data_IF_832487594045
#
_entry.id   IF_832487594045
#
_cell.length_a   1.000
_cell.length_b   1.000
_cell.length_c   1.000
_cell.angle_alpha   90.00
_cell.angle_beta   90.00
_cell.angle_gamma   90.00
#
_symmetry.space_group_name_H-M   'P 1'
#
loop_
_entity.id
_entity.type
_entity.pdbx_description
1 polymer ?
#
# COMPACT_ATOMS: atom_id res chain seq x y z
N UNK A 1 1.89 1.09 -10.35
CA UNK A 1 1.72 2.16 -8.79
C UNK A 1 1.22 2.96 -8.48
N UNK A 2 0.77 4.05 -9.19
CA UNK A 2 -0.34 5.00 -8.69
C UNK A 2 -1.83 4.24 -8.69
N UNK A 3 -2.51 3.59 -9.53
CA UNK A 3 -3.27 2.86 -9.00
C UNK A 3 -3.53 1.85 -7.95
N UNK A 4 -2.68 1.15 -7.26
CA UNK A 4 -2.61 0.83 -5.59
C UNK A 4 -3.07 1.83 -4.86
N UNK A 5 -1.70 2.59 -4.77
CA UNK A 5 -1.85 4.03 -4.28
C UNK A 5 -3.56 4.49 -3.81
N UNK A 6 -4.16 4.74 -4.96
CA UNK A 6 -5.58 5.28 -5.28
C UNK A 6 -6.42 4.47 -5.08
N UNK A 7 -6.54 3.31 -4.58
CA UNK A 7 -7.03 1.69 -4.20
C UNK A 7 -7.08 2.01 -2.79
N UNK A 8 -5.91 1.95 -2.13
CA UNK A 8 -5.62 1.93 -0.86
C UNK A 8 -6.74 3.47 0.06
N UNK A 9 -5.86 4.29 -0.46
CA UNK A 9 -6.56 6.21 -0.43
C UNK A 9 -7.85 5.76 -0.25
N UNK A 10 -8.40 5.14 -0.86
CA UNK A 10 -10.27 4.97 -0.94
C UNK A 10 -10.40 4.37 -0.16
N UNK A 11 -9.73 2.85 -0.08
CA UNK A 11 -10.06 2.17 1.13
C UNK A 11 -10.53 2.79 2.58
N UNK A 12 -9.31 3.13 2.39
CA UNK A 12 -8.48 3.79 4.22
C UNK A 12 -9.43 4.96 4.50
N UNK A 13 -9.78 6.03 3.71
CA UNK A 13 -11.47 6.82 3.99
C UNK A 13 -12.29 5.79 3.91
N UNK A 14 -12.55 5.01 3.21
CA UNK A 14 -14.11 4.30 3.54
C UNK A 14 -14.22 3.59 4.65
N UNK A 15 -13.14 3.20 5.16
CA UNK A 15 -12.89 2.28 7.09
C UNK A 15 -12.82 3.70 7.27
N UNK A 16 -12.78 4.73 7.54
CA UNK A 16 -12.58 6.08 8.59
C UNK A 16 -14.06 6.45 8.65
N UNK A 17 -14.76 6.73 7.17
CA UNK A 17 -16.04 7.15 7.25
C UNK A 17 -17.24 6.02 7.98
N UNK A 18 -16.78 4.53 7.89
CA UNK A 18 -17.16 3.78 8.08
C UNK A 18 -17.25 3.83 10.08
N UNK A 19 -15.71 3.61 10.68
CA UNK A 19 -15.99 3.41 11.83
C UNK A 19 -16.43 5.04 12.52
N UNK A 20 -16.63 6.36 11.83
CA UNK A 20 -17.03 7.70 12.47
C UNK A 20 -18.83 7.20 12.65
N UNK A 21 -19.40 6.71 11.44
CA UNK A 21 -21.17 6.63 11.26
C UNK A 21 -21.01 5.73 11.92
N UNK A 22 -20.47 4.88 12.25
CA UNK A 22 -20.78 3.56 12.90
C UNK A 22 -21.85 2.42 11.73
N UNK A 23 -20.97 0.89 11.61
CA UNK A 23 -21.26 -0.12 11.03
C UNK A 23 -22.31 -0.66 10.77
N UNK A 24 -23.27 -0.37 11.75
CA UNK A 24 -24.98 -0.45 11.95
C UNK A 24 -25.51 0.43 10.84
N UNK A 25 -25.07 1.51 10.17
CA UNK A 25 -25.41 2.61 9.30
C UNK A 25 -25.41 2.73 8.32
N UNK A 26 -24.55 1.77 7.98
CA UNK A 26 -23.80 1.33 6.71
C UNK A 26 -25.01 0.58 5.22
N UNK A 27 -25.31 1.47 5.07
CA UNK A 27 -26.54 1.20 4.26
C UNK A 27 -26.24 0.34 2.55
N UNK A 28 -27.00 -0.24 1.03
CA UNK A 28 -26.22 -0.85 0.27
C UNK A 28 -25.20 -0.07 -0.96
N UNK A 29 -25.60 0.82 -0.55
CA UNK A 29 -24.89 2.09 -1.59
C UNK A 29 -22.99 2.05 -0.95
N UNK A 30 -22.91 2.08 0.43
CA UNK A 30 -21.84 1.54 0.92
C UNK A 30 -21.08 0.20 0.80
N UNK A 31 -21.90 -1.01 0.75
CA UNK A 31 -21.80 -2.36 0.71
C UNK A 31 -21.65 -2.40 -0.87
N UNK A 32 -22.10 -1.61 -1.64
CA UNK A 32 -21.69 -1.45 -3.18
C UNK A 32 -20.20 -0.93 -3.38
N UNK A 33 -19.91 -0.01 -2.85
CA UNK A 33 -18.85 0.79 -2.79
C UNK A 33 -17.70 -0.43 -2.24
N UNK A 34 -18.07 -0.80 -1.16
CA UNK A 34 -16.83 -1.81 -0.58
C UNK A 34 -16.85 -3.07 -0.96
N UNK A 35 -17.58 -3.64 -1.96
CA UNK A 35 -17.53 -4.58 -2.91
C UNK A 35 -16.79 -4.46 -3.85
N UNK A 36 -16.85 -2.89 -4.62
CA UNK A 36 -16.32 -2.90 -5.83
C UNK A 36 -14.44 -2.60 -5.12
N UNK A 37 -13.68 -2.06 -3.99
CA UNK A 37 -12.87 -2.05 -3.27
C UNK A 37 -12.30 -3.38 -3.15
N UNK A 38 -12.88 -4.40 -2.97
CA UNK A 38 -12.88 -5.39 -2.76
C UNK A 38 -12.16 -6.06 -4.50
N UNK A 39 -13.42 -6.24 -5.26
CA UNK A 39 -13.26 -6.35 -6.46
C UNK A 39 -11.40 -5.51 -7.25
N UNK A 40 -11.43 -4.34 -7.32
CA UNK A 40 -10.13 -3.48 -7.22
C UNK A 40 -9.00 -4.39 -6.34
N UNK A 41 -8.76 -4.86 -5.12
CA UNK A 41 -7.79 -5.02 -4.28
C UNK A 41 -7.08 -6.55 -4.60
N UNK A 42 -8.56 -7.45 -5.29
CA UNK A 42 -8.16 -9.06 -5.57
C UNK A 42 -7.64 -8.60 -6.90
N UNK A 43 -8.41 -7.58 -8.29
CA UNK A 43 -7.26 -7.45 -9.52
C UNK A 43 -5.81 -7.10 -9.02
N UNK A 44 -5.73 -6.06 -8.28
CA UNK A 44 -4.32 -5.65 -8.07
C UNK A 44 -3.74 -6.34 -7.23
N UNK A 45 -3.87 -7.71 -7.09
CA UNK A 45 -2.98 -9.39 -6.27
C UNK A 45 -3.02 -8.48 -4.74
N UNK A 46 -3.31 -7.73 -4.18
CA UNK A 46 -3.65 -7.45 -2.59
C UNK A 46 -4.49 -8.44 -1.83
N UNK A 47 -4.49 -10.10 -2.37
CA UNK A 47 -5.61 -10.96 -1.79
C UNK A 47 -5.63 -11.12 -0.12
N UNK A 48 -5.05 -11.00 0.65
CA UNK A 48 -4.48 -10.78 1.90
C UNK A 48 -5.88 -9.34 2.58
N UNK A 49 -5.61 -8.53 1.93
CA UNK A 49 -6.40 -7.27 2.33
C UNK A 49 -8.05 -7.31 1.60
N UNK A 50 -8.10 -7.81 0.44
CA UNK A 50 -9.39 -8.48 -0.32
C UNK A 50 -10.22 -9.54 0.78
N UNK A 51 -9.37 -10.24 1.37
CA UNK A 51 -10.05 -11.04 1.89
C UNK A 51 -10.45 -10.97 3.16
N UNK A 52 -9.72 -10.28 4.17
CA UNK A 52 -10.41 -8.70 5.28
C UNK A 52 -11.79 -8.24 4.79
N UNK A 53 -11.52 -7.76 4.07
CA UNK A 53 -12.65 -6.85 3.42
C UNK A 53 -14.01 -7.74 2.74
N UNK A 54 -13.65 -8.58 2.44
CA UNK A 54 -14.90 -9.54 2.76
C UNK A 54 -15.38 -10.02 4.21
N UNK A 55 -14.42 -10.54 4.40
CA UNK A 55 -15.21 -10.29 6.04
C UNK A 55 -15.81 -8.85 6.68
N UNK A 56 -15.41 -8.17 6.57
CA UNK A 56 -15.86 -7.28 6.84
C UNK A 56 -17.45 -6.86 6.56
N UNK A 57 -17.35 -7.05 5.04
CA UNK A 57 -19.00 -6.94 3.54
C UNK A 57 -19.59 -7.82 4.66
N UNK A 58 -19.13 -9.40 4.78
CA UNK A 58 -20.33 -10.43 5.22
C UNK A 58 -20.48 -10.01 6.83
N UNK A 59 -20.28 -9.81 7.36
CA UNK A 59 -20.25 -9.37 8.84
C UNK A 59 -21.44 -8.19 9.13
N UNK A 60 -21.28 -6.96 7.99
CA UNK A 60 -21.99 -5.61 8.25
C UNK A 60 -23.44 -6.65 7.08
N UNK A 61 -23.54 -7.36 6.56
CA UNK A 61 -24.53 -7.68 5.99
C UNK A 61 -25.62 -8.29 6.61
N UNK A 62 -24.80 -9.55 7.77
CA UNK A 62 -25.67 -10.42 8.61
C UNK A 62 -25.91 -9.26 9.48
N UNK A 63 -25.44 -8.32 10.17
CA UNK A 63 -25.60 -7.73 11.31
C UNK A 63 -24.97 -7.92 12.64
N UNK A 64 -24.07 -8.83 12.24
CA UNK A 64 -22.98 -9.41 13.50
C UNK A 64 -22.32 -8.46 14.07
N UNK A 65 -22.20 -8.52 15.22
CA UNK A 65 -21.52 -7.90 16.54
C UNK A 65 -20.01 -8.20 15.72
N UNK A 66 -20.10 -8.84 15.69
CA UNK A 66 -18.10 -8.93 14.73
C UNK A 66 -17.66 -8.17 14.02
N UNK A 67 -18.85 -7.44 13.34
CA UNK A 67 -18.06 -6.24 12.33
C UNK A 67 -16.78 -5.19 12.64
N UNK A 68 -17.56 -4.86 13.96
CA UNK A 68 -16.54 -3.38 14.16
C UNK A 68 -15.02 -4.72 14.29
N UNK A 69 -14.91 -5.65 15.02
CA UNK A 69 -13.67 -6.67 15.35
C UNK A 69 -13.09 -6.55 13.60
N UNK A 70 -13.78 -6.84 12.86
CA UNK A 70 -13.28 -7.17 11.34
C UNK A 70 -12.60 -5.74 10.77
N UNK A 71 -13.18 -5.08 10.71
CA UNK A 71 -12.85 -3.69 10.50
C UNK A 71 -11.81 -3.36 10.98
N UNK A 72 -11.37 -3.78 12.33
CA UNK A 72 -10.12 -3.38 13.12
C UNK A 72 -8.83 -3.81 12.43
N UNK A 73 -9.47 -5.19 11.98
CA UNK A 73 -8.37 -6.34 11.11
C UNK A 73 -8.07 -6.01 10.40
N UNK A 74 -8.74 -5.30 9.40
CA UNK A 74 -8.75 -5.07 7.85
C UNK A 74 -8.19 -3.62 7.81
N UNK A 75 -8.31 -2.60 8.82
CA UNK A 75 -7.36 -1.06 9.14
C UNK A 75 -5.88 -1.99 9.23
N UNK A 76 -5.93 -2.78 10.58
CA UNK A 76 -4.48 -3.00 11.17
C UNK A 76 -4.06 -3.67 9.56
N UNK A 77 -4.39 -4.63 8.70
CA UNK A 77 -3.72 -5.32 7.74
C UNK A 77 -3.49 -4.49 6.74
N UNK A 78 -4.20 -3.55 6.65
CA UNK A 78 -3.94 -2.61 5.25
C UNK A 78 -2.69 -1.67 5.93
N UNK A 79 -2.40 -1.31 6.85
CA UNK A 79 -1.25 -0.25 7.79
C UNK A 79 -0.10 -0.59 7.54
N UNK A 80 -0.06 -2.12 7.49
CA UNK A 80 1.29 -2.93 7.34
C UNK A 80 1.52 -2.88 6.46
N UNK A 81 0.28 -3.18 5.08
CA UNK A 81 0.36 -3.60 3.63
C UNK A 81 1.22 -1.86 3.21
N UNK A 82 0.59 -0.53 3.70
CA UNK A 82 1.19 0.75 3.62
C UNK A 82 2.68 0.70 3.71
N UNK A 83 2.94 0.10 5.20
CA UNK A 83 4.26 0.27 5.14
C UNK A 83 5.56 -0.79 4.97
N UNK A 84 4.67 -1.78 3.85
CA UNK A 84 5.55 -2.43 3.92
C UNK A 84 5.82 -2.22 1.83
N UNK A 85 4.86 -1.38 1.12
CA UNK A 85 4.70 -0.68 0.27
C UNK A 85 5.70 0.22 0.39
N UNK A 86 5.79 1.36 1.11
CA UNK A 86 6.83 2.17 1.74
C UNK A 86 8.12 1.83 1.61
N UNK A 87 8.45 0.87 2.38
CA UNK A 87 9.43 0.41 2.83
C UNK A 87 9.93 -0.04 1.24
N UNK A 88 9.34 -1.08 0.69
CA UNK A 88 10.03 -1.72 -0.56
C UNK A 88 10.25 -0.46 -1.60
N UNK A 89 9.58 1.02 -1.83
CA UNK A 89 9.62 2.29 -2.32
C UNK A 89 11.08 3.30 -2.07
N UNK A 90 11.40 2.93 -0.79
CA UNK A 90 12.65 3.36 -0.26
C UNK A 90 13.43 2.78 -0.72
N UNK A 91 13.41 1.33 -0.75
CA UNK A 91 14.96 0.98 -0.87
C UNK A 91 15.27 1.16 -2.32
N UNK A 92 14.53 0.99 -3.27
CA UNK A 92 13.98 1.15 -4.45
C UNK A 92 15.27 2.22 -4.99
N UNK A 93 14.61 3.32 -4.33
CA UNK A 93 15.02 4.51 -4.27
C UNK A 93 16.84 4.87 -4.12
N UNK A 94 16.70 4.06 -2.69
CA UNK A 94 18.00 4.12 -2.42
C UNK A 94 19.05 3.44 -2.92
N UNK A 95 18.77 2.21 -3.58
CA UNK A 95 19.59 1.90 -4.02
C UNK A 95 20.16 1.78 -6.01
N UNK A 96 19.09 2.86 -6.11
CA UNK A 96 19.29 3.95 -7.21
C UNK A 96 20.48 4.99 -7.29
N UNK A 97 20.30 5.69 -5.76
CA UNK A 97 20.73 6.61 -5.45
C UNK A 97 22.11 6.51 -5.32
N UNK A 98 22.59 5.14 -4.18
CA UNK A 98 23.73 4.49 -4.38
C UNK A 98 24.58 4.32 -5.91
N UNK A 99 23.56 3.45 -6.48
CA UNK A 99 24.16 3.51 -8.03
C UNK A 99 24.69 4.43 -8.70
N UNK A 100 23.90 5.70 -8.14
CA UNK A 100 24.24 7.25 -9.08
C UNK A 100 25.69 7.88 -8.04
N UNK A 101 25.23 7.84 -7.20
CA UNK A 101 26.79 8.05 -6.02
C UNK A 101 28.17 7.33 -6.50
N UNK A 102 27.95 5.96 -6.71
CA UNK A 102 29.75 4.91 -7.51
C UNK A 102 29.68 5.32 -8.71
N UNK A 103 28.81 6.05 -9.47
CA UNK A 103 29.25 5.99 -10.96
C UNK A 103 30.24 7.80 -10.60
N UNK A 104 29.85 8.54 -9.83
CA UNK A 104 30.41 9.70 -9.85
C UNK A 104 31.95 9.75 -9.13
N UNK A 105 31.96 9.00 -8.56
CA UNK A 105 32.96 8.59 -7.47
C UNK A 105 34.25 7.41 -8.53
N UNK A 106 33.78 7.20 -9.45
CA UNK A 106 34.65 6.29 -10.69
C UNK A 106 35.79 6.95 -12.05
N UNK A 107 35.48 8.00 -11.78
CA UNK A 107 36.52 8.98 -12.47
C UNK A 107 37.41 10.29 -12.27
N UNK A 108 38.10 9.49 -11.32
CA UNK A 108 39.77 10.58 -10.65
C UNK A 108 40.64 9.66 -11.17
N UNK A 109 40.83 8.53 -11.65
CA UNK A 109 42.34 7.92 -11.35
C UNK A 109 42.59 7.53 -13.06
N UNK A 110 43.43 8.23 -13.76
CA UNK A 110 44.86 8.20 -15.01
C UNK A 110 44.92 9.66 -15.43
N UNK A 111 45.95 10.61 -14.77
CA UNK A 111 46.62 11.32 -15.61
C UNK A 111 47.97 11.28 -14.70
N UNK A 112 48.96 10.84 -14.07
CA UNK A 112 49.78 10.85 -13.49
C UNK A 112 51.11 10.01 -14.60
N UNK A 113 52.23 10.56 -15.38
CA UNK A 113 53.19 10.60 -15.70
C UNK A 113 53.19 9.83 -17.17
N UNK A 114 53.77 10.27 -18.21
CA UNK A 114 54.37 10.02 -19.24
C UNK A 114 55.31 11.18 -19.21
N UNK A 115 56.40 10.52 -18.74
CA UNK A 115 58.13 11.05 -19.44
C UNK A 115 58.99 12.29 -19.19
N UNK A 116 59.62 12.34 -17.94
CA UNK A 116 60.72 12.57 -18.23
C UNK A 116 61.58 11.48 -19.24
N UNK A 117 62.44 11.96 -20.56
CA UNK A 117 63.73 10.95 -20.66
C UNK A 117 63.71 11.46 -22.17
N UNK A 118 64.19 12.92 -23.14
CA UNK A 118 65.65 12.94 -23.50
C UNK A 118 65.60 13.80 -23.84
#
# INVERSE_FOLDING_TARGET
MEEVVQTIERLQQTFEDLAVRGLRSCGPEQLTVLSSLHEELDRIGAAHIAGRLEDVIMKIRNDDRGSARALMRAQASLRVFERLLTLQTVEGEMSRLQALLAVDCGESESDDDDDENS
#
